data_IF_127622015221
#
_entry.id   IF_127622015221
#
_cell.length_a   1.000
_cell.length_b   1.000
_cell.length_c   1.000
_cell.angle_alpha   90.00
_cell.angle_beta   90.00
_cell.angle_gamma   90.00
#
_symmetry.space_group_name_H-M   'P 1'
#
loop_
_entity.id
_entity.type
_entity.pdbx_description
1 polymer ?
#
# COMPACT_ATOMS: atom_id res chain seq x y z
N UNK A 1 -6.66 -42.96 -20.43
CA UNK A 1 -5.87 -42.08 -21.07
C UNK A 1 -6.60 -40.69 -20.30
N UNK A 2 -5.36 -39.84 -19.88
CA UNK A 2 -5.98 -38.18 -19.26
C UNK A 2 -6.12 -37.03 -20.20
N UNK A 3 -6.80 -36.65 -20.08
CA UNK A 3 -7.17 -35.11 -21.36
C UNK A 3 -6.34 -34.58 -20.95
N UNK A 4 -4.97 -34.20 -21.84
CA UNK A 4 -4.18 -33.10 -21.24
C UNK A 4 -5.09 -31.34 -21.43
N UNK A 5 -5.02 -30.98 -20.94
CA UNK A 5 -5.57 -29.66 -20.56
C UNK A 5 -4.82 -28.79 -22.07
N UNK A 6 -5.71 -28.19 -23.06
CA UNK A 6 -4.97 -27.36 -23.97
C UNK A 6 -3.88 -26.23 -23.53
N UNK A 7 -3.58 -26.06 -22.20
CA UNK A 7 -2.67 -24.97 -21.94
C UNK A 7 -1.35 -25.64 -21.84
N UNK A 8 -1.36 -26.85 -21.14
CA UNK A 8 -0.04 -27.86 -21.82
C UNK A 8 0.36 -28.13 -22.77
N UNK A 9 -0.55 -27.85 -24.25
CA UNK A 9 -0.35 -27.58 -25.65
C UNK A 9 0.81 -26.57 -25.71
N UNK A 10 0.44 -25.47 -25.13
CA UNK A 10 0.87 -24.29 -25.77
C UNK A 10 1.74 -24.08 -24.54
N UNK A 11 1.98 -24.16 -23.31
CA UNK A 11 3.03 -23.95 -22.71
C UNK A 11 3.79 -25.03 -21.70
N UNK A 12 4.50 -26.52 -22.34
CA UNK A 12 4.66 -27.60 -21.51
C UNK A 12 5.59 -27.24 -20.77
N UNK A 13 5.27 -27.67 -19.50
CA UNK A 13 5.69 -27.60 -18.45
C UNK A 13 7.37 -27.57 -18.30
N UNK A 14 7.77 -26.92 -18.48
CA UNK A 14 9.94 -26.74 -18.02
C UNK A 14 10.33 -27.05 -16.73
N UNK A 15 9.64 -27.56 -15.82
CA UNK A 15 9.98 -27.99 -14.74
C UNK A 15 9.64 -29.67 -14.39
N UNK A 16 10.18 -30.40 -14.56
CA UNK A 16 10.15 -31.93 -13.92
C UNK A 16 10.16 -31.91 -12.65
N UNK A 17 9.15 -31.80 -11.66
CA UNK A 17 9.51 -31.66 -9.82
C UNK A 17 9.41 -33.60 -9.70
N UNK A 18 10.49 -34.27 -9.68
CA UNK A 18 10.06 -35.43 -9.25
C UNK A 18 9.15 -35.78 -7.88
N UNK A 19 8.20 -36.65 -7.63
CA UNK A 19 7.47 -36.90 -6.49
C UNK A 19 8.39 -37.27 -5.53
N UNK A 20 9.80 -36.85 -5.81
CA UNK A 20 10.46 -37.28 -4.02
C UNK A 20 10.96 -35.89 -3.77
N UNK A 21 11.03 -34.47 -4.66
CA UNK A 21 11.69 -33.78 -4.64
C UNK A 21 10.43 -32.41 -3.59
N UNK A 22 8.96 -33.12 -3.70
CA UNK A 22 8.27 -32.78 -3.05
C UNK A 22 7.88 -33.20 -1.70
N UNK A 23 8.22 -34.26 -1.74
CA UNK A 23 8.47 -34.65 0.29
C UNK A 23 9.46 -34.13 1.26
N UNK A 24 10.54 -33.87 0.78
CA UNK A 24 11.89 -33.21 1.68
C UNK A 24 12.26 -31.59 1.19
N UNK A 25 11.33 -30.70 1.62
CA UNK A 25 11.78 -29.51 1.43
C UNK A 25 12.95 -28.90 1.95
N UNK A 26 13.39 -30.06 3.20
CA UNK A 26 14.66 -29.29 4.24
C UNK A 26 16.29 -29.77 3.56
N UNK A 27 16.09 -30.56 2.25
CA UNK A 27 17.38 -30.75 1.89
C UNK A 27 18.32 -29.72 0.94
N UNK A 28 17.42 -28.10 0.39
CA UNK A 28 17.65 -27.52 0.17
C UNK A 28 18.85 -26.28 0.67
N UNK A 29 19.05 -26.35 2.45
CA UNK A 29 19.53 -25.63 3.10
C UNK A 29 21.19 -25.67 3.30
N UNK A 30 21.82 -26.81 2.95
CA UNK A 30 22.96 -26.73 3.18
C UNK A 30 24.19 -26.72 2.15
N UNK A 31 24.33 -25.99 1.49
CA UNK A 31 25.53 -25.34 0.34
C UNK A 31 25.30 -23.87 -0.06
N UNK A 32 24.58 -23.09 0.76
CA UNK A 32 25.00 -21.86 0.53
C UNK A 32 25.38 -20.95 2.08
N UNK A 33 26.41 -21.72 2.94
CA UNK A 33 26.81 -20.33 3.62
C UNK A 33 26.93 -19.02 3.17
N UNK A 34 26.03 -18.35 3.21
CA UNK A 34 26.08 -17.13 2.78
C UNK A 34 27.10 -15.70 3.55
N UNK A 35 28.04 -16.11 2.75
CA UNK A 35 29.46 -15.09 2.96
C UNK A 35 28.26 -13.87 2.55
N UNK A 36 28.39 -12.72 3.81
CA UNK A 36 27.63 -11.93 3.43
C UNK A 36 28.32 -11.11 2.33
N UNK A 37 27.36 -9.98 1.70
CA UNK A 37 28.15 -9.01 0.26
C UNK A 37 29.33 -8.72 0.83
N UNK A 38 29.93 -8.23 1.92
CA UNK A 38 30.48 -7.65 2.10
C UNK A 38 32.16 -8.75 2.60
N UNK A 39 31.89 -10.10 2.03
CA UNK A 39 33.11 -10.70 2.34
C UNK A 39 33.54 -11.17 0.35
N UNK A 40 32.55 -11.24 0.12
CA UNK A 40 32.51 -11.76 -1.36
C UNK A 40 33.35 -10.30 -2.18
N UNK A 41 33.07 -9.00 -1.42
CA UNK A 41 33.81 -8.22 -2.32
C UNK A 41 35.12 -7.35 -1.93
N UNK A 42 35.28 -8.08 -0.66
CA UNK A 42 37.01 -8.41 0.13
C UNK A 42 37.52 -9.32 -0.52
N UNK A 43 37.21 -10.38 -0.84
CA UNK A 43 37.63 -11.52 -1.78
C UNK A 43 37.85 -11.15 -3.18
N UNK A 44 37.16 -10.15 -3.88
CA UNK A 44 37.37 -9.60 -5.08
C UNK A 44 38.54 -8.68 -4.84
N UNK A 45 38.34 -7.84 -3.81
CA UNK A 45 39.53 -6.70 -3.54
C UNK A 45 40.97 -7.60 -3.41
N UNK A 46 40.76 -8.40 -2.90
CA UNK A 46 41.84 -8.76 -1.78
C UNK A 46 42.61 -9.98 -3.61
N UNK A 47 41.48 -10.22 -4.82
CA UNK A 47 42.24 -10.61 -5.52
C UNK A 47 43.11 -9.87 -6.72
N UNK A 48 42.44 -8.68 -6.40
CA UNK A 48 42.64 -7.43 -7.70
C UNK A 48 43.94 -7.01 -7.06
N UNK A 49 43.94 -6.92 -6.29
CA UNK A 49 45.06 -6.31 -5.34
C UNK A 49 46.62 -7.09 -5.58
N UNK A 50 46.16 -8.66 -5.27
CA UNK A 50 47.25 -9.57 -5.37
C UNK A 50 47.64 -9.87 -6.89
N UNK A 51 47.01 -9.50 -8.16
CA UNK A 51 47.23 -9.24 -9.47
C UNK A 51 47.86 -8.36 -9.65
N UNK A 52 47.25 -7.35 -9.24
CA UNK A 52 48.13 -6.02 -9.55
C UNK A 52 49.58 -6.00 -8.92
N UNK A 53 49.52 -6.27 -7.64
CA UNK A 53 50.87 -6.79 -7.16
C UNK A 53 51.78 -7.38 -7.79
N UNK A 54 51.54 -8.29 -8.21
CA UNK A 54 52.31 -9.79 -9.11
C UNK A 54 52.44 -8.82 -10.63
N UNK A 55 51.52 -8.17 -11.27
CA UNK A 55 51.41 -7.27 -12.41
C UNK A 55 52.83 -5.77 -12.06
N UNK A 56 52.91 -5.53 -11.10
CA UNK A 56 54.23 -4.22 -10.73
C UNK A 56 55.24 -4.82 -10.65
N UNK A 57 55.40 -6.36 -9.51
CA UNK A 57 56.14 -7.14 -9.50
C UNK A 57 57.04 -7.59 -10.58
N UNK A 58 56.41 -8.06 -11.66
CA UNK A 58 56.55 -8.40 -13.02
C UNK A 58 57.35 -7.59 -13.90
N UNK A 59 56.70 -6.33 -13.75
CA UNK A 59 57.06 -4.98 -14.71
C UNK A 59 58.35 -4.43 -13.95
N UNK A 60 58.26 -4.75 -12.54
CA UNK A 60 60.01 -4.47 -12.03
C UNK A 60 60.91 -5.40 -12.48
N UNK A 61 60.77 -6.85 -12.84
CA UNK A 61 61.62 -7.55 -12.90
C UNK A 61 61.75 -7.44 -14.42
N UNK A 62 60.92 -6.98 -15.31
CA UNK A 62 61.43 -6.71 -16.67
C UNK A 62 61.94 -5.18 -16.54
N UNK A 63 61.86 -4.64 -16.17
CA UNK A 63 62.47 -3.29 -16.21
C UNK A 63 64.02 -3.39 -15.27
N UNK A 64 64.87 -4.26 -14.78
CA UNK A 64 66.10 -4.72 -14.69
C UNK A 64 66.75 -5.30 -15.59
N UNK A 65 66.07 -5.63 -16.43
CA UNK A 65 66.91 -6.60 -17.53
C UNK A 65 67.23 -5.83 -19.16
N UNK A 66 67.16 -4.30 -18.89
CA UNK A 66 68.21 -3.14 -19.79
C UNK A 66 69.18 -2.11 -18.87
N UNK A 67 70.01 -2.87 -19.03
CA UNK A 67 70.95 -2.00 -18.56
C UNK A 67 72.00 -1.82 -19.29
N UNK A 68 72.40 -0.63 -19.96
CA UNK A 68 73.75 -0.32 -20.61
C UNK A 68 74.42 -1.09 -21.70
N UNK A 69 74.00 -0.38 -23.02
CA UNK A 69 74.90 -0.02 -23.92
C UNK A 69 74.33 1.39 -24.68
N UNK A 70 75.16 2.22 -24.91
CA UNK A 70 76.77 2.93 -24.68
C UNK A 70 76.37 4.04 -25.27
N UNK A 71 77.70 5.14 -24.64
CA UNK A 71 77.84 6.57 -25.01
C UNK A 71 78.14 6.68 -25.96
N UNK A 72 78.28 8.05 -26.58
CA UNK A 72 78.97 9.05 -27.13
C UNK A 72 79.31 8.78 -28.71
N UNK A 73 78.99 9.25 -29.57
CA UNK A 73 79.86 10.12 -30.87
C UNK A 73 79.31 10.88 -31.49
N UNK A 74 79.65 12.06 -31.71
CA UNK A 74 79.64 12.73 -32.83
C UNK A 74 78.27 13.14 -33.39
N UNK A 75 77.69 14.92 -33.75
CA UNK A 75 78.83 16.00 -33.88
C UNK A 75 78.29 15.81 -35.64
N UNK A 76 78.43 16.68 -36.20
CA UNK A 76 77.80 17.32 -37.75
C UNK A 76 76.85 17.31 -38.10
N UNK A 77 75.96 18.28 -38.75
CA UNK A 77 75.87 19.37 -39.62
C UNK A 77 75.25 18.55 -41.09
N UNK A 78 74.29 18.99 -41.05
CA UNK A 78 73.63 18.80 -42.72
C UNK A 78 73.56 20.35 -42.84
N UNK A 79 74.34 20.77 -43.63
CA UNK A 79 74.26 22.05 -44.65
C UNK A 79 73.89 21.49 -45.95
N UNK A 80 72.29 21.33 -46.55
CA UNK A 80 71.97 21.19 -47.47
C UNK A 80 72.31 21.83 -48.43
N UNK A 81 73.16 22.45 -49.34
CA UNK A 81 73.31 22.77 -50.63
C UNK A 81 72.32 22.20 -51.88
N UNK A 82 71.76 23.31 -52.47
CA UNK A 82 71.20 23.45 -53.24
C UNK A 82 71.54 24.24 -54.26
N UNK A 83 72.63 24.38 -55.29
CA UNK A 83 72.87 24.92 -56.39
C UNK A 83 72.62 25.90 -57.33
N UNK A 84 73.17 27.02 -57.25
CA UNK A 84 73.15 27.47 -58.56
C UNK A 84 74.04 28.26 -58.54
N UNK A 85 75.26 28.19 -59.85
CA UNK A 85 76.61 28.97 -59.96
C UNK A 85 76.95 28.64 -61.27
N UNK A 86 76.68 29.00 -62.73
CA UNK A 86 77.08 28.45 -63.41
C UNK A 86 78.36 29.90 -63.49
N UNK A 87 79.60 29.43 -63.75
CA UNK A 87 80.72 30.36 -63.49
C UNK A 87 81.81 30.24 -64.54
N UNK A 88 81.44 30.42 -66.18
CA UNK A 88 82.24 30.43 -67.13
C UNK A 88 83.20 31.01 -67.02
N UNK A 89 84.79 30.53 -66.82
CA UNK A 89 85.99 30.59 -66.63
C UNK A 89 87.11 30.37 -67.86
N UNK A 90 87.05 30.67 -68.89
CA UNK A 90 87.39 29.90 -70.28
C UNK A 90 88.77 30.42 -69.78
N UNK A 91 89.85 30.13 -69.30
CA UNK A 91 91.28 30.28 -69.10
C UNK A 91 91.81 29.57 -70.37
N UNK A 92 92.39 31.06 -71.66
CA UNK A 92 93.15 30.76 -72.29
C UNK A 92 94.32 30.14 -72.04
N UNK A 93 94.58 28.78 -72.42
CA UNK A 93 95.94 27.99 -72.49
C UNK A 93 96.69 27.66 -74.25
N UNK A 94 97.16 28.66 -74.52
CA UNK A 94 98.48 28.63 -75.66
C UNK A 94 98.63 27.61 -76.02
N UNK A 95 97.93 26.49 -77.19
CA UNK A 95 98.87 25.84 -77.69
C UNK A 95 100.14 25.82 -78.29
N UNK A 96 100.53 24.76 -77.54
CA UNK A 96 102.47 24.79 -78.03
C UNK A 96 102.14 23.29 -78.73
N UNK A 97 102.69 23.37 -79.77
CA UNK A 97 102.51 22.07 -81.28
C UNK A 97 103.87 20.94 -80.56
N UNK A 98 103.13 20.36 -79.61
CA UNK A 98 104.39 18.88 -79.71
C UNK A 98 103.17 17.68 -80.49
N UNK A 99 103.85 17.53 -81.54
CA UNK A 99 103.84 15.92 -81.84
C UNK A 99 103.92 14.94 -80.89
N UNK A 100 102.77 14.69 -79.81
CA UNK A 100 102.28 13.42 -79.09
C UNK A 100 101.84 12.48 -79.67
N UNK A 101 101.32 12.26 -81.20
CA UNK A 101 100.88 11.25 -82.04
C UNK A 101 100.99 9.89 -81.40
N UNK A 102 101.99 9.47 -80.70
CA UNK A 102 102.17 8.54 -80.33
C UNK A 102 102.77 8.10 -78.62
N UNK A 103 102.68 9.05 -78.17
CA UNK A 103 102.70 8.90 -76.42
C UNK A 103 101.22 8.55 -75.81
N UNK A 104 101.05 7.08 -75.94
CA UNK A 104 100.26 6.49 -74.61
C UNK A 104 101.10 6.90 -73.43
N UNK A 105 100.46 8.14 -73.05
CA UNK A 105 100.79 8.91 -71.80
C UNK A 105 100.44 7.47 -70.67
N UNK A 106 99.83 6.36 -70.82
CA UNK A 106 99.30 5.30 -69.85
C UNK A 106 100.01 4.20 -70.55
N UNK A 107 100.74 3.52 -69.83
CA UNK A 107 101.49 2.12 -70.09
C UNK A 107 99.73 1.13 -70.07
N UNK A 108 100.00 0.16 -71.12
CA UNK A 108 98.75 -0.58 -71.30
C UNK A 108 98.23 -1.55 -70.06
N UNK A 109 99.42 -1.90 -69.21
CA UNK A 109 99.35 -1.80 -68.05
C UNK A 109 98.41 -1.24 -66.83
N UNK A 110 98.68 0.18 -66.75
CA UNK A 110 97.58 1.25 -66.21
C UNK A 110 96.67 1.46 -67.29
N UNK A 111 96.22 1.59 -68.08
CA UNK A 111 94.75 1.35 -68.56
C UNK A 111 94.14 -0.12 -68.17
N UNK A 112 94.65 -1.20 -67.92
CA UNK A 112 94.27 -2.27 -67.29
C UNK A 112 93.44 -2.12 -65.79
N UNK A 113 94.20 -1.88 -65.35
CA UNK A 113 94.08 -1.14 -63.92
C UNK A 113 92.73 -0.46 -63.96
N UNK A 114 92.98 1.04 -64.88
CA UNK A 114 91.62 1.74 -64.53
C UNK A 114 90.47 0.59 -65.42
N UNK A 115 90.13 0.07 -66.17
CA UNK A 115 89.37 -0.29 -66.83
C UNK A 115 89.13 -1.45 -65.53
N UNK A 116 89.67 -2.38 -64.60
CA UNK A 116 89.38 -2.74 -63.57
C UNK A 116 88.70 -2.05 -62.25
N UNK A 117 89.13 -0.99 -62.45
CA UNK A 117 88.77 -0.07 -61.07
C UNK A 117 87.73 0.89 -62.21
N UNK A 118 87.29 1.00 -63.02
CA UNK A 118 86.03 1.28 -63.31
C UNK A 118 84.76 0.25 -63.50
N UNK A 119 85.28 -1.27 -64.00
CA UNK A 119 84.39 -2.29 -63.61
C UNK A 119 84.15 -2.00 -62.41
N UNK A 120 84.87 -2.28 -61.28
CA UNK A 120 84.69 -2.75 -60.03
C UNK A 120 83.71 -1.76 -59.37
N UNK A 121 84.26 -0.76 -59.52
CA UNK A 121 83.28 0.87 -59.10
C UNK A 121 81.94 0.67 -59.84
N UNK A 122 81.55 0.22 -61.19
CA UNK A 122 80.57 0.44 -62.09
C UNK A 122 79.64 -0.85 -61.69
N UNK A 123 80.26 -2.15 -60.75
CA UNK A 123 79.41 -2.86 -60.24
C UNK A 123 79.20 -2.54 -58.48
N UNK A 124 79.89 -1.71 -58.07
CA UNK A 124 79.83 -1.07 -56.51
C UNK A 124 78.61 -0.34 -57.14
N UNK A 125 78.84 0.60 -57.50
CA UNK A 125 77.42 1.89 -57.83
C UNK A 125 76.04 0.79 -58.42
N UNK A 126 75.51 -0.08 -59.09
CA UNK A 126 75.12 -0.96 -59.27
C UNK A 126 74.41 -1.71 -58.06
N UNK A 127 75.09 -2.37 -57.57
CA UNK A 127 75.10 -2.74 -56.09
C UNK A 127 74.38 -1.63 -55.07
N UNK A 128 74.65 -0.33 -55.28
CA UNK A 128 74.21 0.35 -54.12
C UNK A 128 73.22 0.85 -54.43
N UNK A 129 72.87 1.11 -56.03
CA UNK A 129 71.13 1.27 -56.59
C UNK A 129 70.83 0.50 -55.93
N UNK A 130 70.87 -1.03 -55.83
CA UNK A 130 69.83 -2.02 -55.66
C UNK A 130 69.62 -1.73 -54.11
N UNK A 131 70.47 -1.49 -53.53
CA UNK A 131 70.61 -1.20 -52.10
C UNK A 131 69.87 0.28 -51.88
N UNK A 132 69.50 0.89 -52.47
CA UNK A 132 68.97 2.32 -52.11
C UNK A 132 67.78 1.73 -52.25
N UNK A 133 67.24 1.42 -53.75
CA UNK A 133 65.95 0.66 -54.11
C UNK A 133 65.49 -0.32 -53.26
N UNK A 134 65.87 -1.34 -52.40
CA UNK A 134 65.81 -1.75 -51.40
C UNK A 134 65.34 -1.35 -50.05
N UNK A 135 66.04 -0.29 -49.34
CA UNK A 135 66.02 0.59 -48.79
C UNK A 135 64.37 1.58 -48.78
N UNK A 136 64.50 1.99 -49.92
CA UNK A 136 63.56 3.14 -50.61
C UNK A 136 62.01 2.35 -50.45
N UNK A 137 61.76 1.03 -50.86
CA UNK A 137 60.75 0.31 -50.76
C UNK A 137 59.99 -0.52 -49.61
N UNK A 138 61.52 -0.35 -48.29
CA UNK A 138 61.55 -0.80 -46.66
C UNK A 138 60.49 0.60 -46.02
N UNK A 139 61.41 1.99 -46.59
CA UNK A 139 60.73 3.07 -45.85
C UNK A 139 59.18 3.24 -46.51
N UNK A 140 58.84 3.23 -47.97
CA UNK A 140 57.31 3.08 -47.93
C UNK A 140 56.59 2.04 -47.69
N UNK A 141 57.03 0.41 -47.79
CA UNK A 141 56.23 -0.70 -46.47
C UNK A 141 56.14 0.16 -45.36
N UNK A 142 56.89 0.83 -44.49
CA UNK A 142 56.51 0.89 -43.45
C UNK A 142 56.10 2.19 -42.98
N UNK A 143 56.37 3.27 -43.48
CA UNK A 143 55.43 4.92 -43.58
C UNK A 143 53.60 4.25 -44.08
N UNK A 144 53.16 3.22 -44.56
CA UNK A 144 52.10 2.87 -45.16
C UNK A 144 51.69 2.37 -43.79
N UNK A 145 52.51 1.13 -43.52
CA UNK A 145 52.02 0.39 -41.71
C UNK A 145 52.00 1.82 -40.98
N UNK A 146 52.66 2.39 -40.96
CA UNK A 146 52.68 3.70 -39.67
C UNK A 146 51.42 4.60 -40.00
N UNK A 147 51.04 4.69 -41.39
CA UNK A 147 49.86 5.73 -41.52
C UNK A 147 48.46 4.67 -41.49
N UNK A 148 48.75 3.30 -41.63
CA UNK A 148 47.55 2.04 -41.75
C UNK A 148 47.40 2.40 -39.68
N UNK A 149 48.37 1.82 -38.91
CA UNK A 149 48.24 2.16 -37.72
C UNK A 149 47.25 3.48 -37.11
N UNK A 150 47.93 4.88 -37.34
CA UNK A 150 47.68 5.97 -36.87
C UNK A 150 45.81 5.98 -37.15
N UNK A 151 45.36 5.61 -38.21
CA UNK A 151 43.83 5.37 -38.46
C UNK A 151 42.80 4.08 -37.27
N UNK A 152 44.23 3.28 -37.22
CA UNK A 152 43.32 2.25 -35.91
C UNK A 152 43.57 2.86 -34.75
N UNK A 153 44.42 3.90 -34.65
CA UNK A 153 44.53 3.92 -33.46
C UNK A 153 43.29 5.26 -33.11
N UNK A 154 43.53 6.09 -33.70
CA UNK A 154 42.30 7.25 -34.18
C UNK A 154 41.32 6.23 -33.99
N UNK A 155 40.25 5.38 -34.84
CA UNK A 155 39.20 4.64 -34.99
C UNK A 155 39.16 4.36 -33.36
N UNK A 156 39.88 3.54 -32.92
CA UNK A 156 39.77 3.10 -31.56
C UNK A 156 39.77 3.92 -30.28
N UNK A 157 40.28 5.54 -30.60
CA UNK A 157 40.28 6.02 -29.78
C UNK A 157 38.86 6.82 -29.52
N UNK A 158 38.14 7.10 -31.08
CA UNK A 158 36.62 7.61 -31.15
C UNK A 158 35.39 6.24 -30.23
N UNK A 159 35.93 4.96 -30.68
CA UNK A 159 35.07 4.08 -30.10
C UNK A 159 35.09 4.45 -28.38
N UNK A 160 36.50 4.24 -27.73
CA UNK A 160 36.53 4.19 -26.64
C UNK A 160 36.03 5.69 -26.16
N UNK A 161 36.07 7.21 -26.47
CA UNK A 161 35.07 7.93 -26.37
C UNK A 161 33.54 7.57 -26.06
N UNK A 162 32.82 6.96 -27.39
CA UNK A 162 31.78 6.50 -27.82
C UNK A 162 31.19 6.19 -26.78
N UNK A 163 32.00 4.84 -25.97
CA UNK A 163 31.86 3.92 -25.04
C UNK A 163 31.87 4.52 -23.55
N UNK A 164 32.66 5.68 -23.58
CA UNK A 164 32.39 6.31 -21.82
C UNK A 164 31.42 7.31 -21.86
N UNK A 165 31.18 7.65 -22.68
CA UNK A 165 30.04 8.79 -23.17
C UNK A 165 28.92 7.86 -22.57
N UNK A 166 28.19 6.59 -23.00
CA UNK A 166 27.05 5.76 -22.70
C UNK A 166 27.46 5.05 -21.66
N UNK A 167 28.69 4.89 -21.59
CA UNK A 167 28.91 4.42 -20.00
C UNK A 167 28.11 5.24 -18.82
N UNK A 168 28.39 6.66 -19.12
CA UNK A 168 28.36 7.97 -18.03
C UNK A 168 26.99 8.36 -18.01
N UNK A 169 26.11 7.87 -19.46
CA UNK A 169 24.66 8.16 -19.48
C UNK A 169 23.89 6.68 -18.73
N UNK A 170 24.45 5.77 -18.93
CA UNK A 170 23.92 4.68 -17.87
C UNK A 170 24.43 4.51 -16.65
N UNK A 171 25.19 5.37 -16.29
CA UNK A 171 25.49 5.26 -14.61
C UNK A 171 24.41 6.29 -14.63
N UNK A 172 24.32 7.55 -14.92
CA UNK A 172 23.07 8.70 -15.12
C UNK A 172 21.54 8.14 -14.44
N UNK A 173 21.27 7.21 -15.62
CA UNK A 173 19.89 6.92 -15.56
C UNK A 173 19.64 5.77 -14.15
N UNK A 174 20.92 4.98 -13.95
CA UNK A 174 20.96 4.06 -12.88
C UNK A 174 20.72 4.99 -11.56
N UNK A 175 21.55 5.78 -11.49
CA UNK A 175 20.95 6.66 -9.92
C UNK A 175 19.81 7.31 -10.40
N UNK A 176 19.28 7.80 -11.16
CA UNK A 176 17.53 8.31 -11.38
C UNK A 176 16.79 7.01 -10.65
N UNK A 177 17.03 5.84 -11.32
CA UNK A 177 16.00 4.72 -11.02
C UNK A 177 16.45 4.11 -9.84
N UNK A 178 17.30 4.31 -9.32
CA UNK A 178 17.66 4.24 -8.18
C UNK A 178 16.91 5.09 -7.07
N UNK A 179 17.38 6.59 -7.22
CA UNK A 179 16.37 7.26 -6.56
C UNK A 179 14.61 7.17 -6.60
N UNK A 180 14.10 6.92 -7.52
CA UNK A 180 12.60 6.58 -7.75
C UNK A 180 12.76 5.15 -7.05
N UNK A 181 13.20 4.17 -7.41
CA UNK A 181 12.24 3.53 -6.21
C UNK A 181 12.88 3.48 -5.01
N UNK A 182 13.46 4.09 -4.07
CA UNK A 182 13.81 4.62 -3.05
C UNK A 182 12.08 5.10 -2.70
N UNK A 183 12.09 6.34 -3.49
CA UNK A 183 10.95 7.17 -3.20
C UNK A 183 9.70 5.96 -3.23
N UNK A 184 9.21 5.27 -4.46
CA UNK A 184 8.01 4.27 -4.54
C UNK A 184 8.28 2.99 -3.48
N UNK A 185 9.50 2.86 -2.79
CA UNK A 185 9.49 2.33 -1.55
C UNK A 185 8.95 3.17 -0.61
N UNK A 186 8.94 4.12 -0.18
CA UNK A 186 8.66 5.05 0.68
C UNK A 186 7.41 5.16 0.69
N UNK A 187 6.68 5.34 -0.67
CA UNK A 187 5.12 5.59 -0.37
C UNK A 187 4.37 4.73 -0.20
N UNK A 188 5.10 3.04 -0.43
CA UNK A 188 4.82 1.80 -0.18
C UNK A 188 4.06 1.48 1.12
N UNK A 189 5.53 1.73 2.12
CA UNK A 189 5.31 1.85 3.38
C UNK A 189 4.19 2.89 4.01
N UNK A 190 4.35 3.97 3.71
CA UNK A 190 3.38 4.58 4.10
C UNK A 190 1.70 4.50 3.27
N UNK A 191 1.73 3.78 2.70
CA UNK A 191 0.46 3.07 1.85
C UNK A 191 -0.18 2.14 2.69
N UNK A 192 1.33 1.10 3.35
CA UNK A 192 0.78 0.01 3.80
C UNK A 192 0.19 0.84 5.58
N UNK A 193 0.65 1.45 6.25
CA UNK A 193 0.55 2.28 7.19
C UNK A 193 -1.04 2.51 7.53
N UNK A 194 -1.19 3.31 6.66
CA UNK A 194 -2.85 3.98 6.38
C UNK A 194 -3.36 2.93 6.14
N UNK A 195 -3.27 1.75 4.96
CA UNK A 195 -4.13 0.07 5.39
C UNK A 195 -4.24 -0.46 6.54
N UNK A 196 -3.32 -0.42 7.13
CA UNK A 196 -3.23 -1.12 8.75
C UNK A 196 -4.01 0.09 9.51
N UNK A 197 -4.40 1.51 9.04
CA UNK A 197 -4.50 2.25 10.21
C UNK A 197 -6.45 2.47 10.11
N UNK A 198 -7.01 1.94 8.65
CA UNK A 198 -7.90 2.11 8.19
C UNK A 198 -8.92 -0.09 8.42
N UNK A 199 -8.34 -0.42 8.57
CA UNK A 199 -8.56 -1.84 8.55
C UNK A 199 -8.31 -1.99 10.27
N UNK A 200 -7.82 -0.95 11.19
CA UNK A 200 -8.55 -1.47 12.83
C UNK A 200 -9.51 -0.48 13.24
N UNK A 201 -10.18 0.79 12.19
CA UNK A 201 -10.61 2.04 12.06
C UNK A 201 -12.22 1.00 11.81
N UNK A 202 -11.82 0.27 11.08
CA UNK A 202 -12.93 -0.59 10.50
C UNK A 202 -13.68 -1.58 11.59
N UNK A 203 -12.67 -2.11 11.97
CA UNK A 203 -12.66 -2.88 13.18
C UNK A 203 -13.39 -2.66 14.47
N UNK A 204 -13.34 -1.39 14.84
CA UNK A 204 -13.74 -0.35 16.00
C UNK A 204 -15.06 0.47 15.23
N UNK A 205 -15.52 0.52 14.19
CA UNK A 205 -16.89 1.03 13.60
C UNK A 205 -17.58 -0.48 14.05
N UNK A 206 -16.88 -1.44 13.22
CA UNK A 206 -18.00 -2.55 13.23
C UNK A 206 -18.13 -2.89 15.09
N UNK A 207 -17.56 -2.60 15.65
CA UNK A 207 -17.68 -3.12 17.27
C UNK A 207 -18.56 -2.26 17.84
N UNK A 208 -18.84 -1.39 17.43
CA UNK A 208 -19.44 -0.16 17.79
C UNK A 208 -20.94 -0.20 16.97
N UNK A 209 -20.97 -0.32 15.49
CA UNK A 209 -22.33 -0.96 15.15
C UNK A 209 -22.84 -2.09 16.02
N UNK A 210 -22.09 -3.18 16.36
CA UNK A 210 -22.55 -3.84 17.07
C UNK A 210 -22.88 -3.93 18.43
N UNK A 211 -22.15 -3.03 19.20
CA UNK A 211 -22.92 -2.59 20.20
C UNK A 211 -24.26 -1.45 20.47
N UNK A 212 -24.73 -1.25 19.39
CA UNK A 212 -25.43 0.29 19.02
C UNK A 212 -26.97 -0.46 18.96
N UNK A 213 -26.44 -1.80 17.72
CA UNK A 213 -27.38 -2.45 17.53
C UNK A 213 -28.20 -3.54 18.83
N UNK A 214 -27.01 -4.23 19.81
CA UNK A 214 -27.43 -4.28 21.31
C UNK A 214 -28.34 -3.68 21.64
N UNK A 215 -27.71 -2.51 21.55
CA UNK A 215 -28.67 -1.36 23.05
C UNK A 215 -30.20 -1.29 22.12
N UNK A 216 -30.25 -1.09 20.54
CA UNK A 216 -31.64 -0.89 19.93
C UNK A 216 -32.36 -2.05 20.21
N UNK A 217 -32.24 -3.52 20.15
CA UNK A 217 -32.78 -4.50 20.26
C UNK A 217 -33.38 -4.72 22.19
N UNK A 218 -32.17 -4.03 22.99
CA UNK A 218 -32.98 -3.90 23.78
C UNK A 218 -33.90 -3.26 24.17
N UNK A 219 -33.90 -2.19 24.01
CA UNK A 219 -34.67 -1.02 24.08
C UNK A 219 -35.97 -1.34 23.58
N UNK A 220 -36.20 -1.87 22.46
CA UNK A 220 -37.22 -2.33 21.63
C UNK A 220 -37.87 -3.69 22.61
N UNK A 221 -36.96 -4.30 23.52
CA UNK A 221 -37.34 -5.65 23.89
C UNK A 221 -38.59 -4.33 24.92
N UNK A 222 -37.75 -3.65 25.77
CA UNK A 222 -38.51 -2.97 26.92
C UNK A 222 -39.59 -2.32 26.76
N UNK A 223 -39.25 -1.32 25.37
CA UNK A 223 -40.58 -1.13 24.81
C UNK A 223 -41.75 -1.84 24.54
N UNK A 224 -41.30 -2.79 24.51
CA UNK A 224 -42.68 -4.27 24.08
C UNK A 224 -43.37 -4.78 25.35
N UNK A 225 -42.19 -5.05 26.61
CA UNK A 225 -42.59 -5.20 27.79
C UNK A 225 -43.43 -4.14 28.43
N UNK A 226 -43.23 -2.71 28.47
CA UNK A 226 -43.72 -1.55 28.49
C UNK A 226 -44.95 -1.40 28.23
N UNK A 227 -45.66 -1.85 26.78
CA UNK A 227 -46.98 -1.81 26.28
C UNK A 227 -47.59 -2.67 27.00
N UNK A 228 -46.93 -3.93 27.08
CA UNK A 228 -47.62 -5.08 27.03
C UNK A 228 -48.58 -4.81 28.70
N UNK A 229 -47.50 -4.39 29.53
CA UNK A 229 -47.72 -4.12 31.05
C UNK A 229 -49.07 -2.87 31.12
N UNK A 230 -48.70 -2.10 30.10
CA UNK A 230 -49.40 -0.91 29.94
C UNK A 230 -51.32 -1.62 29.44
N UNK A 231 -51.11 -2.23 28.67
CA UNK A 231 -52.57 -2.99 28.16
C UNK A 231 -52.92 -3.76 29.30
N UNK A 232 -52.34 -4.58 29.89
CA UNK A 232 -52.56 -5.80 30.84
C UNK A 232 -53.06 -4.87 32.64
N UNK A 233 -52.84 -3.48 32.58
CA UNK A 233 -53.17 -2.38 33.74
C UNK A 233 -54.77 -1.93 33.12
N UNK A 234 -54.73 -1.61 31.63
CA UNK A 234 -55.93 -1.11 31.30
C UNK A 234 -56.80 -2.21 31.60
N UNK A 235 -56.74 -3.18 30.66
CA UNK A 235 -57.69 -4.27 30.92
C UNK A 235 -58.02 -4.91 32.24
N UNK A 236 -57.12 -5.00 33.25
CA UNK A 236 -57.56 -4.84 34.80
C UNK A 236 -58.36 -3.62 35.14
N UNK A 237 -57.87 -2.96 35.37
CA UNK A 237 -58.91 -1.38 35.80
C UNK A 237 -60.11 -1.32 35.12
N UNK A 238 -60.31 -1.30 33.94
CA UNK A 238 -61.53 -1.63 33.00
C UNK A 238 -62.76 -3.35 33.86
N UNK A 239 -61.69 -4.06 33.94
CA UNK A 239 -62.61 -5.61 34.44
C UNK A 239 -62.67 -4.88 36.05
N UNK A 240 -61.75 -4.04 36.85
CA UNK A 240 -62.37 -3.49 38.12
C UNK A 240 -63.16 -2.81 38.58
N UNK A 241 -63.38 -1.70 37.14
CA UNK A 241 -64.57 -1.07 37.06
C UNK A 241 -65.29 -1.68 36.96
N UNK A 242 -65.91 -2.35 36.18
CA UNK A 242 -67.30 -3.20 35.88
C UNK A 242 -67.20 -4.12 36.84
N UNK A 243 -66.46 -4.54 37.81
CA UNK A 243 -66.70 -5.07 39.00
C UNK A 243 -67.71 -4.31 40.19
N UNK A 244 -66.76 -3.26 40.12
CA UNK A 244 -67.30 -2.19 41.33
C UNK A 244 -68.63 -1.42 41.00
N UNK A 245 -68.94 -1.36 39.38
CA UNK A 245 -70.25 -0.67 39.17
C UNK A 245 -71.59 -2.34 39.19
N UNK A 246 -71.03 -3.36 39.03
CA UNK A 246 -72.12 -4.35 39.00
C UNK A 246 -72.27 -5.01 41.11
N UNK A 247 -70.79 -4.57 41.42
CA UNK A 247 -71.69 -4.62 43.17
C UNK A 247 -72.39 -3.43 43.73
N UNK A 248 -71.92 -2.67 43.56
CA UNK A 248 -73.05 -0.89 43.53
C UNK A 248 -74.40 -1.16 43.09
N UNK A 249 -74.22 -2.12 41.85
CA UNK A 249 -75.66 -2.21 40.98
C UNK A 249 -76.65 -3.34 42.13
N UNK A 250 -76.27 -4.46 42.48
CA UNK A 250 -76.53 -5.12 43.23
C UNK A 250 -76.98 -4.97 44.56
N UNK A 251 -76.28 -3.95 45.49
CA UNK A 251 -76.11 -3.63 46.55
C UNK A 251 -77.76 -2.70 46.58
N UNK A 252 -77.76 -1.32 45.76
CA UNK A 252 -78.74 -0.63 45.14
C UNK A 252 -80.16 -1.44 45.19
N UNK A 253 -80.09 -2.67 43.96
CA UNK A 253 -81.35 -3.13 43.78
C UNK A 253 -81.80 -3.60 45.25
N UNK A 254 -80.54 -4.55 46.11
CA UNK A 254 -80.96 -5.25 47.34
C UNK A 254 -81.78 -4.25 48.43
N UNK A 255 -81.13 -2.82 48.40
CA UNK A 255 -81.89 -1.79 49.09
C UNK A 255 -83.36 -1.33 48.48
N UNK A 256 -83.18 -0.91 47.46
CA UNK A 256 -84.84 -1.01 46.84
C UNK A 256 -85.60 -1.86 47.30
N UNK A 257 -85.00 -3.14 47.16
CA UNK A 257 -86.33 -4.63 47.43
C UNK A 257 -86.54 -4.26 48.73
N UNK A 258 -85.85 -4.01 50.20
CA UNK A 258 -85.90 -3.33 51.50
C UNK A 258 -86.79 -2.32 51.52
N UNK A 259 -86.74 -1.53 51.09
CA UNK A 259 -87.39 -0.30 51.31
C UNK A 259 -89.27 -0.64 50.36
N UNK A 260 -89.03 -1.47 49.57
CA UNK A 260 -90.33 -1.46 48.63
C UNK A 260 -90.99 -2.68 49.99
N UNK A 261 -90.13 -3.36 50.34
CA UNK A 261 -90.97 -4.28 51.24
C UNK A 261 -91.40 -3.74 52.91
N UNK A 262 -90.45 -2.82 53.13
CA UNK A 262 -90.75 -1.67 54.08
C UNK A 262 -92.32 -0.77 53.59
N UNK A 263 -92.21 -0.64 52.73
CA UNK A 263 -93.48 0.26 52.30
C UNK A 263 -94.46 -0.57 52.40
N UNK A 264 -94.65 -1.53 51.66
CA UNK A 264 -95.41 -3.02 51.73
C UNK A 264 -95.85 -2.88 53.34
N UNK A 265 -94.93 -2.93 54.13
CA UNK A 265 -95.81 -3.46 55.46
C UNK A 265 -95.73 -2.08 56.17
N UNK A 266 -95.91 -1.08 55.76
CA UNK A 266 -96.32 0.50 56.62
C UNK A 266 -97.89 0.11 56.11
N UNK A 267 -98.18 0.05 54.31
CA UNK A 267 -99.57 0.13 53.89
C UNK A 267 -100.25 -0.96 54.41
N UNK A 268 -99.68 -1.98 54.45
CA UNK A 268 -100.70 -2.86 55.02
C UNK A 268 -101.12 -2.39 56.48
N UNK A 269 -99.83 -2.23 57.25
CA UNK A 269 -100.37 -1.70 58.77
C UNK A 269 -100.94 -0.21 58.65
N UNK A 270 -101.15 0.54 57.98
CA UNK A 270 -101.98 1.96 57.67
C UNK A 270 -103.63 0.95 57.27
N UNK A 271 -103.77 0.47 56.08
CA UNK A 271 -104.65 0.00 55.82
C UNK A 271 -105.19 -0.63 56.95
N UNK A 272 -104.79 -1.53 57.91
CA UNK A 272 -105.39 -2.59 59.08
C UNK A 272 -105.93 -1.03 59.68
N UNK A 273 -105.29 -0.06 60.34
CA UNK A 273 -105.26 1.09 61.10
C UNK A 273 -106.68 1.24 60.76
N UNK A 274 -107.11 1.92 59.00
CA UNK A 274 -108.20 2.72 58.74
C UNK A 274 -109.38 1.70 58.82
N UNK A 275 -108.89 -0.19 58.60
CA UNK A 275 -110.34 -0.97 59.03
C UNK A 275 -110.72 -0.77 60.45
N UNK A 276 -110.03 -0.74 61.56
CA UNK A 276 -109.63 -1.13 62.78
C UNK A 276 -110.24 0.58 63.24
N UNK A 277 -110.28 1.40 62.76
CA UNK A 277 -110.99 2.87 62.66
C UNK A 277 -111.98 2.77 62.44
N UNK A 278 -112.46 2.63 61.60
CA UNK A 278 -113.26 2.33 60.76
C UNK A 278 -115.00 1.32 61.86
N UNK A 279 -114.45 0.27 62.30
CA UNK A 279 -114.59 -0.65 62.51
C UNK A 279 -115.13 0.19 64.29
N UNK A 280 -114.07 0.72 64.86
CA UNK A 280 -114.79 1.58 66.18
C UNK A 280 -115.15 2.77 65.70
N UNK A 281 -115.44 3.69 64.64
CA UNK A 281 -116.48 4.34 64.69
C UNK A 281 -117.32 3.89 64.58
N UNK A 282 -117.69 2.84 63.76
CA UNK A 282 -119.39 2.26 63.52
C UNK A 282 -119.64 1.57 65.05
N UNK A 283 -118.72 1.05 65.93
CA UNK A 283 -119.24 0.60 67.69
C UNK A 283 -119.68 1.93 68.30
N UNK A 284 -119.02 3.22 68.33
CA UNK A 284 -118.94 4.66 68.91
C UNK A 284 -120.74 5.13 68.04
N UNK A 285 -120.36 4.99 66.63
CA UNK A 285 -121.81 5.46 66.11
C UNK A 285 -123.34 4.34 66.88
N UNK A 286 -122.98 2.90 66.77
CA UNK A 286 -123.89 2.24 67.54
C UNK A 286 -124.16 2.71 69.26
N UNK A 287 -122.93 3.42 70.31
CA UNK A 287 -123.05 3.80 71.55
C UNK A 287 -124.19 4.84 71.43
N UNK A 288 -123.61 5.91 70.26
CA UNK A 288 -124.10 7.10 70.47
C UNK A 288 -125.34 6.96 69.69
N UNK A 289 -126.14 6.33 69.34
CA UNK A 289 -127.27 5.73 68.78
C UNK A 289 -128.29 5.21 69.99
N UNK A 290 -127.52 4.42 71.05
CA UNK A 290 -128.17 3.90 71.94
C UNK A 290 -128.31 4.86 73.19
N UNK A 291 -127.18 5.51 73.69
CA UNK A 291 -127.23 6.96 74.55
C UNK A 291 -128.19 7.74 74.28
N UNK A 292 -128.50 8.07 72.63
CA UNK A 292 -129.75 9.10 72.18
C UNK A 292 -130.76 8.79 72.24
N UNK A 293 -131.04 7.09 72.28
CA UNK A 293 -132.09 6.52 72.50
C UNK A 293 -132.64 6.33 74.17
N UNK A 294 -131.68 6.55 74.89
CA UNK A 294 -131.96 6.68 76.86
C UNK A 294 -132.70 8.15 76.52
N UNK A 295 -133.67 7.86 77.74
CA UNK A 295 -134.52 9.06 78.23
C UNK A 295 -133.76 9.68 78.81
N UNK A 296 -133.75 11.43 78.30
CA UNK A 296 -132.97 12.32 78.57
C UNK A 296 -134.09 12.84 80.45
N UNK A 297 -133.26 12.19 81.24
CA UNK A 297 -133.43 12.86 83.02
C UNK A 297 -132.70 14.62 82.77
N UNK A 298 -133.10 15.48 83.16
CA UNK A 298 -133.14 16.78 83.22
C UNK A 298 -132.10 16.71 84.45
N UNK A 299 -131.26 17.18 84.29
CA UNK A 299 -129.96 17.58 84.85
C UNK A 299 -130.18 19.11 85.39
N UNK A 300 -130.33 19.36 86.16
CA UNK A 300 -130.72 21.11 86.78
C UNK A 300 -129.53 21.40 87.58
N UNK A 301 -129.03 22.18 86.84
CA UNK A 301 -127.24 23.00 86.74
C UNK A 301 -127.14 23.68 88.02
N UNK A 302 -127.47 23.72 89.50
CA UNK A 302 -127.17 24.85 90.15
C UNK A 302 -126.43 23.87 91.40
N UNK A 303 -124.90 24.68 91.59
CA UNK A 303 -124.01 24.63 92.56
C UNK A 303 -123.13 23.45 92.92
N UNK A 304 -122.32 23.30 92.62
CA UNK A 304 -121.24 23.28 93.62
C UNK A 304 -119.30 23.34 92.80
N UNK A 305 -118.98 24.61 92.67
CA UNK A 305 -117.21 24.66 93.25
C UNK A 305 -116.47 24.25 92.21
N UNK A 306 -115.23 25.04 91.75
CA UNK A 306 -114.62 24.73 91.16
C UNK A 306 -113.09 23.88 92.05
N UNK A 307 -112.07 23.64 91.38
CA UNK A 307 -111.07 22.91 91.81
C UNK A 307 -111.30 21.40 91.97
N UNK A 308 -111.07 20.33 90.86
CA UNK A 308 -109.72 19.27 90.82
C UNK A 308 -109.35 18.47 90.62
N UNK A 309 -109.84 18.51 89.21
CA UNK A 309 -109.62 17.42 87.96
C UNK A 309 -108.29 18.21 87.01
N UNK A 310 -107.56 18.58 87.41
CA UNK A 310 -106.39 18.67 86.36
C UNK A 310 -104.94 17.81 86.86
N UNK A 311 -104.78 16.98 88.09
CA UNK A 311 -104.41 16.32 88.28
C UNK A 311 -103.43 14.65 87.92
N UNK A 312 -104.19 14.76 87.22
CA UNK A 312 -104.08 13.35 86.37
C UNK A 312 -103.77 12.96 85.19
N UNK A 313 -103.33 13.89 84.36
CA UNK A 313 -102.38 13.48 83.46
C UNK A 313 -101.12 13.92 83.60
N UNK A 314 -100.12 13.04 83.75
CA UNK A 314 -98.86 12.83 83.74
C UNK A 314 -98.78 11.49 83.60
N UNK A 315 -97.82 10.77 82.77
CA UNK A 315 -97.30 9.54 82.15
C UNK A 315 -98.65 9.13 80.78
N UNK A 316 -98.19 9.29 79.89
CA UNK A 316 -96.72 8.57 79.03
C UNK A 316 -96.76 9.95 78.29
#
# INVERSE_FOLDING_TARGET
MEDKHWTEQLFPPTFHLSKEEVKNPSSRQNTLKDKSPKTRVAAIYRRVKKEFDEEVWNARQKSTQVGDSLLESSGLRESQDGANGDDAARAEIVEKDTNLDNANLWDSSEIEILRIVFLETKQENDNLKVELDVVRNEIERTTERLKAKEKDSESKEETAKGTRNAFESLYLENTHLQREMKLMKRRCKSLEEDLKDLRTDKVKLESEKRKERRKYLEEQAQRRNVEASLRNLELRTKTSERATVETLKMDYELKIKRLLDELREKSYSLEKEKEDHKNTKKALDHMRYHFASLPREPVDLASKSDDDILSNLQIF
#
